data_IF_464774958656
#
_entry.id   IF_464774958656
#
_cell.length_a   1.000
_cell.length_b   1.000
_cell.length_c   1.000
_cell.angle_alpha   90.00
_cell.angle_beta   90.00
_cell.angle_gamma   90.00
#
_symmetry.space_group_name_H-M   'P 1'
#
loop_
_entity.id
_entity.type
_entity.pdbx_description
1 polymer ?
#
# COMPACT_ATOMS: atom_id res chain seq x y z
N UNK A 1 -10.10 2.60 24.99
CA UNK A 1 -9.92 3.04 24.13
C UNK A 1 -10.52 2.00 22.86
N UNK A 2 -11.42 2.36 22.33
CA UNK A 2 -11.66 1.39 21.58
C UNK A 2 -11.87 1.93 20.03
N UNK A 3 -11.29 2.76 19.58
CA UNK A 3 -11.27 3.01 18.21
C UNK A 3 -11.24 4.44 18.02
N UNK A 4 -11.27 4.77 16.28
CA UNK A 4 -11.04 6.48 16.62
C UNK A 4 -11.44 6.50 14.77
N UNK A 5 -11.73 6.88 14.47
CA UNK A 5 -12.42 7.51 12.85
C UNK A 5 -11.89 8.92 12.44
N UNK A 6 -11.20 8.94 11.51
CA UNK A 6 -10.14 9.69 10.45
C UNK A 6 -11.26 10.78 9.14
N UNK A 7 -10.99 11.73 9.66
CA UNK A 7 -11.92 13.01 8.97
C UNK A 7 -11.05 13.57 8.45
N UNK A 8 -11.17 13.10 6.66
CA UNK A 8 -12.95 12.82 6.09
C UNK A 8 -12.14 11.61 5.22
N UNK A 9 -12.86 10.94 4.43
CA UNK A 9 -12.51 9.48 3.37
C UNK A 9 -11.94 10.71 1.75
N UNK A 10 -13.15 11.98 2.07
CA UNK A 10 -12.77 12.07 0.43
C UNK A 10 -12.87 13.92 0.66
N UNK A 11 -12.27 14.71 0.61
CA UNK A 11 -12.47 16.47 0.18
C UNK A 11 -13.67 16.32 0.14
N UNK A 12 -14.39 17.36 1.13
CA UNK A 12 -15.38 18.36 1.04
C UNK A 12 -15.65 19.38 -0.03
N UNK A 13 -14.70 19.62 -0.78
CA UNK A 13 -14.40 20.63 -2.18
C UNK A 13 -15.34 19.89 -3.23
N UNK A 14 -16.45 21.06 -3.57
CA UNK A 14 -17.06 20.81 -4.49
C UNK A 14 -16.43 21.36 -6.42
N UNK A 15 -16.51 20.55 -7.26
CA UNK A 15 -15.97 21.13 -8.81
C UNK A 15 -16.80 22.31 -8.93
N UNK A 16 -16.15 23.51 -9.38
CA UNK A 16 -16.53 24.32 -9.98
C UNK A 16 -16.06 24.76 -11.39
N UNK A 17 -16.60 24.88 -12.32
CA UNK A 17 -16.06 25.68 -14.28
C UNK A 17 -15.61 27.32 -13.60
N UNK A 18 -14.81 27.72 -14.05
CA UNK A 18 -14.71 29.55 -14.19
C UNK A 18 -15.15 29.19 -15.57
N UNK A 19 -15.31 30.63 -15.38
CA UNK A 19 -15.24 31.42 -16.64
C UNK A 19 -15.00 30.64 -18.26
N UNK A 20 -14.02 30.20 -18.05
CA UNK A 20 -13.16 29.32 -19.01
C UNK A 20 -13.68 27.74 -19.31
N UNK A 21 -14.58 27.63 -18.31
CA UNK A 21 -14.82 26.27 -18.08
C UNK A 21 -13.81 24.96 -17.85
N UNK A 22 -12.58 25.52 -16.91
CA UNK A 22 -11.83 24.92 -15.96
C UNK A 22 -12.58 24.58 -15.20
N UNK A 23 -12.21 23.11 -14.86
CA UNK A 23 -12.93 22.61 -13.12
C UNK A 23 -11.60 23.08 -12.62
N UNK A 24 -12.16 23.88 -11.35
CA UNK A 24 -11.43 23.72 -10.14
C UNK A 24 -12.04 23.20 -8.84
N UNK A 25 -11.38 22.84 -8.06
CA UNK A 25 -11.81 22.38 -6.55
C UNK A 25 -12.20 23.68 -5.98
N UNK A 26 -13.30 24.15 -5.42
CA UNK A 26 -14.01 25.07 -4.68
C UNK A 26 -14.36 24.20 -3.40
N UNK A 27 -14.54 25.47 -2.37
CA UNK A 27 -15.31 25.55 -0.68
C UNK A 27 -16.37 26.72 -0.92
N UNK A 28 -16.62 26.94 0.41
CA UNK A 28 -17.34 28.17 1.12
C UNK A 28 -16.96 28.64 1.04
N UNK A 29 -17.85 29.95 0.07
CA UNK A 29 -17.57 31.21 0.02
C UNK A 29 -17.03 31.55 -1.61
N UNK A 30 -16.25 30.58 -2.48
CA UNK A 30 -16.19 30.63 -3.96
C UNK A 30 -17.49 30.31 -4.67
N UNK A 31 -19.15 30.06 -3.87
CA UNK A 31 -19.87 29.70 -4.55
C UNK A 31 -21.36 31.33 -4.24
N UNK A 32 -20.15 32.22 -3.77
CA UNK A 32 -21.08 33.55 -2.55
C UNK A 32 -21.89 33.01 -1.73
N UNK A 33 -21.70 31.91 -1.01
CA UNK A 33 -22.38 31.61 -0.28
C UNK A 33 -21.61 32.31 1.19
N UNK A 34 -22.49 32.66 2.26
CA UNK A 34 -22.57 33.02 3.38
C UNK A 34 -23.16 33.10 4.66
N UNK A 35 -22.76 32.70 5.82
CA UNK A 35 -21.55 31.91 6.28
C UNK A 35 -21.01 30.92 6.17
N UNK A 36 -19.94 30.90 5.93
CA UNK A 36 -19.07 29.23 5.34
C UNK A 36 -17.54 28.89 6.23
N UNK A 37 -17.62 28.12 6.29
CA UNK A 37 -15.82 27.69 6.88
C UNK A 37 -14.17 27.90 6.23
N UNK A 38 -14.44 28.35 5.05
CA UNK A 38 -13.88 28.61 4.45
C UNK A 38 -12.88 27.58 3.29
N UNK A 39 -12.34 27.62 3.49
CA UNK A 39 -10.59 26.20 3.06
C UNK A 39 -10.73 25.35 4.01
N UNK A 40 -12.02 25.40 5.17
CA UNK A 40 -11.75 23.89 6.39
C UNK A 40 -12.82 22.84 5.38
N UNK A 41 -11.74 22.36 4.02
CA UNK A 41 -12.59 21.38 3.33
C UNK A 41 -11.30 20.28 3.10
N UNK A 42 -10.42 20.50 3.07
CA UNK A 42 -9.21 19.70 2.45
C UNK A 42 -8.37 18.56 3.18
N UNK A 43 -9.78 17.96 3.96
CA UNK A 43 -9.05 16.94 5.17
C UNK A 43 -9.18 15.56 4.51
N UNK A 44 -9.52 15.12 3.16
CA UNK A 44 -9.81 14.31 2.83
C UNK A 44 -8.93 12.90 2.87
N UNK A 45 -8.84 11.99 2.81
CA UNK A 45 -7.69 10.56 2.39
C UNK A 45 -7.79 10.58 0.83
N UNK A 46 -8.47 11.06 0.00
CA UNK A 46 -8.46 10.99 -1.61
C UNK A 46 -8.77 12.52 -1.37
N UNK A 47 -8.43 13.05 -2.55
CA UNK A 47 -9.15 14.79 -3.46
C UNK A 47 -11.08 14.66 -3.95
N UNK A 48 -11.18 15.66 -3.68
CA UNK A 48 -12.62 15.59 -3.98
C UNK A 48 -13.43 15.58 -5.29
N UNK A 49 -12.25 14.87 -6.44
CA UNK A 49 -12.76 14.49 -7.87
C UNK A 49 -12.59 13.24 -7.53
N UNK A 50 -11.95 12.34 -6.47
CA UNK A 50 -12.03 10.86 -6.15
C UNK A 50 -10.60 10.57 -6.28
N UNK A 51 -9.53 11.26 -7.26
CA UNK A 51 -8.02 10.84 -7.40
C UNK A 51 -7.50 10.77 -6.11
N UNK A 52 -6.70 9.80 -5.98
CA UNK A 52 -6.24 9.43 -4.45
C UNK A 52 -4.95 10.36 -4.63
N UNK A 53 -4.74 10.45 -3.34
CA UNK A 53 -3.95 11.11 -2.56
C UNK A 53 -2.62 10.42 -2.10
N UNK A 54 -1.35 10.75 -2.04
CA UNK A 54 -0.59 10.02 -1.51
C UNK A 54 -0.38 9.96 0.07
N UNK A 55 -1.23 10.75 0.89
CA UNK A 55 -2.08 9.73 2.13
C UNK A 55 -2.73 8.14 2.09
N UNK A 56 -3.70 7.95 0.94
CA UNK A 56 -4.15 7.08 0.58
C UNK A 56 -3.26 5.67 0.86
N UNK A 57 -1.93 5.94 0.28
CA UNK A 57 -0.78 4.65 -0.06
C UNK A 57 -0.77 4.43 1.97
N UNK A 58 -0.68 5.73 2.67
CA UNK A 58 -0.42 5.10 3.92
C UNK A 58 -1.51 4.55 4.73
N UNK A 59 -2.10 5.15 4.85
CA UNK A 59 -3.33 4.49 5.37
C UNK A 59 -3.89 3.36 4.80
N UNK A 60 -3.27 2.62 3.71
CA UNK A 60 -3.56 1.45 2.94
C UNK A 60 -2.63 0.79 3.57
N UNK A 61 -1.26 0.71 4.02
CA UNK A 61 -0.37 0.19 4.79
C UNK A 61 -0.86 -0.05 5.76
N UNK A 62 -1.36 0.96 6.89
CA UNK A 62 -1.33 0.96 8.38
C UNK A 62 -2.69 0.22 8.34
N UNK A 63 -4.08 0.05 7.40
CA UNK A 63 -4.72 -0.52 7.71
C UNK A 63 -5.07 -1.99 7.12
N UNK A 64 -3.93 -2.37 6.47
CA UNK A 64 -4.07 -3.68 5.84
C UNK A 64 -4.37 -4.68 6.86
N UNK A 65 -4.65 -6.17 6.84
CA UNK A 65 -5.11 -6.84 7.60
C UNK A 65 -4.21 -8.07 8.07
N UNK A 66 -3.00 -8.03 7.33
CA UNK A 66 -1.79 -8.47 6.72
C UNK A 66 -0.93 -8.37 7.37
N UNK A 67 0.42 -8.47 8.46
CA UNK A 67 1.66 -8.25 8.38
C UNK A 67 2.53 -9.16 7.79
N UNK A 68 3.48 -8.54 6.57
CA UNK A 68 4.20 -9.19 6.14
C UNK A 68 5.82 -8.52 5.90
N UNK A 69 6.45 -9.40 5.98
CA UNK A 69 8.27 -9.20 6.44
C UNK A 69 8.76 -10.03 5.63
N UNK A 70 8.88 -9.83 4.10
CA UNK A 70 9.86 -10.27 3.67
C UNK A 70 11.64 -10.20 4.10
N UNK A 71 12.13 -11.46 3.71
CA UNK A 71 13.45 -11.41 3.38
C UNK A 71 13.79 -12.17 2.10
N UNK A 72 15.41 -12.70 2.39
CA UNK A 72 16.25 -12.70 1.30
C UNK A 72 15.83 -14.52 0.90
N UNK A 73 15.15 -15.42 1.94
CA UNK A 73 14.79 -16.42 1.87
C UNK A 73 12.95 -17.12 2.04
N UNK A 74 12.37 -15.84 2.22
CA UNK A 74 10.96 -16.39 2.21
C UNK A 74 9.97 -15.35 2.43
N UNK A 75 9.17 -15.19 3.35
CA UNK A 75 8.29 -13.99 4.29
C UNK A 75 7.78 -14.50 4.94
N UNK A 76 7.93 -13.80 6.16
CA UNK A 76 6.73 -14.17 7.40
C UNK A 76 5.48 -13.26 7.32
N UNK A 77 4.26 -14.00 7.54
CA UNK A 77 2.73 -13.57 6.84
C UNK A 77 2.23 -14.00 8.25
N UNK A 78 1.88 -12.48 9.07
CA UNK A 78 1.31 -12.84 9.92
C UNK A 78 -0.40 -12.07 10.32
N UNK A 79 -1.67 -12.94 9.93
CA UNK A 79 -2.76 -12.84 9.60
C UNK A 79 -3.38 -12.31 10.58
N UNK A 80 -3.76 -11.09 10.56
CA UNK A 80 -4.22 -10.49 11.77
C UNK A 80 -6.35 -10.32 11.10
N UNK A 81 -6.34 -11.01 10.61
CA UNK A 81 -7.67 -11.39 9.98
C UNK A 81 -8.55 -11.62 11.56
N UNK A 82 -9.62 -11.70 11.48
CA UNK A 82 -10.32 -12.16 12.85
C UNK A 82 -11.28 -13.82 12.65
N UNK A 83 -11.22 -13.83 11.25
CA UNK A 83 -12.45 -15.23 10.62
C UNK A 83 -12.08 -15.53 9.70
N UNK A 84 -11.19 -15.68 8.36
CA UNK A 84 -10.84 -15.79 7.62
C UNK A 84 -9.24 -16.23 7.32
N UNK A 85 -8.80 -17.35 6.75
CA UNK A 85 -7.53 -17.51 6.44
C UNK A 85 -6.67 -16.98 5.14
N UNK A 86 -5.80 -16.79 4.80
CA UNK A 86 -5.11 -16.75 3.72
C UNK A 86 -5.30 -17.02 2.66
N UNK A 87 -6.23 -18.49 2.32
CA UNK A 87 -5.80 -19.13 0.94
C UNK A 87 -6.65 -18.22 -0.27
N UNK A 88 -7.56 -17.33 0.40
CA UNK A 88 -8.29 -16.60 -0.84
C UNK A 88 -7.24 -15.42 -1.74
N UNK A 89 -5.79 -15.54 -0.76
CA UNK A 89 -4.82 -14.55 -1.40
C UNK A 89 -3.72 -15.28 -2.50
N UNK A 90 -2.89 -14.84 -3.57
CA UNK A 90 -1.98 -15.40 -3.95
C UNK A 90 -0.55 -14.13 -3.37
N UNK A 91 0.38 -14.24 -2.77
CA UNK A 91 1.53 -13.63 -2.88
C UNK A 91 2.28 -14.01 -4.09
N UNK A 92 3.30 -12.32 -4.23
CA UNK A 92 4.17 -12.38 -5.09
C UNK A 92 5.11 -12.03 -4.38
N UNK A 93 6.64 -12.41 -4.40
CA UNK A 93 7.57 -11.81 -3.69
C UNK A 93 8.54 -11.88 -4.59
N UNK A 94 9.09 -10.45 -4.92
CA UNK A 94 10.00 -9.76 -5.55
C UNK A 94 11.29 -9.54 -4.97
N UNK A 95 12.70 -9.76 -5.61
CA UNK A 95 14.02 -9.08 -5.04
C UNK A 95 14.28 -8.01 -6.14
N UNK A 96 14.52 -7.21 -5.57
CA UNK A 96 15.45 -6.15 -6.33
C UNK A 96 16.75 -6.01 -6.15
N UNK A 97 17.81 -5.54 -6.72
CA UNK A 97 19.40 -4.77 -6.82
C UNK A 97 19.34 -3.67 -7.11
N UNK A 98 19.72 -2.57 -6.32
CA UNK A 98 19.90 -1.28 -7.14
C UNK A 98 18.81 -0.70 -7.39
N UNK A 99 17.83 -1.22 -7.18
CA UNK A 99 16.63 -1.04 -7.23
C UNK A 99 15.92 -1.48 -8.74
N UNK A 100 16.62 -2.60 -9.58
CA UNK A 100 16.17 -3.40 -10.90
C UNK A 100 15.84 -4.64 -10.24
N UNK A 101 14.84 -5.30 -10.81
CA UNK A 101 14.17 -6.50 -10.51
C UNK A 101 15.45 -7.62 -11.32
N UNK A 102 15.33 -8.54 -10.15
CA UNK A 102 16.35 -9.79 -10.22
C UNK A 102 15.51 -11.30 -10.40
N UNK A 103 14.45 -11.02 -9.21
CA UNK A 103 13.97 -12.41 -9.23
C UNK A 103 12.80 -12.38 -8.71
N UNK A 104 11.61 -13.16 -9.24
CA UNK A 104 9.97 -13.26 -9.07
C UNK A 104 9.86 -14.32 -8.41
N UNK A 105 9.11 -14.60 -7.74
CA UNK A 105 8.37 -15.72 -7.11
C UNK A 105 6.62 -15.74 -6.76
N UNK A 106 6.06 -16.42 -7.30
CA UNK A 106 4.55 -16.86 -6.77
C UNK A 106 4.56 -17.77 -6.10
N UNK A 107 3.81 -17.85 -5.11
CA UNK A 107 3.01 -18.68 -3.70
C UNK A 107 1.09 -18.84 -3.47
N UNK A 108 1.04 -19.41 -2.80
CA UNK A 108 0.01 -19.28 -1.90
C UNK A 108 0.76 -20.26 -0.59
N UNK A 109 -0.19 -19.63 0.01
CA UNK A 109 0.06 -19.84 1.77
C UNK A 109 -1.20 -19.94 2.51
N UNK A 110 -1.80 -20.83 3.59
CA UNK A 110 -2.74 -20.96 4.37
C UNK A 110 -2.60 -20.47 5.55
N UNK A 111 -2.45 -19.11 6.10
CA UNK A 111 -2.34 -18.86 7.32
C UNK A 111 -3.49 -18.81 7.93
N UNK A 112 -3.86 -19.23 9.57
CA UNK A 112 -4.98 -19.13 10.03
C UNK A 112 -4.93 -17.68 10.79
N UNK A 113 -6.37 -17.48 11.47
CA UNK A 113 -6.99 -16.12 11.90
C UNK A 113 -5.88 -15.75 13.17
N UNK A 114 -5.21 -14.53 13.54
CA UNK A 114 -4.62 -14.40 14.15
C UNK A 114 -3.05 -14.91 14.27
N UNK A 115 -2.73 -16.55 13.70
CA UNK A 115 -1.38 -17.00 13.54
C UNK A 115 -0.48 -15.93 12.60
N UNK A 116 0.69 -16.67 12.89
CA UNK A 116 1.58 -16.15 11.89
C UNK A 116 2.65 -17.59 11.95
N UNK A 117 3.09 -17.31 10.35
CA UNK A 117 3.91 -18.05 10.06
C UNK A 117 5.10 -17.71 8.94
N UNK A 118 5.89 -18.26 8.89
CA UNK A 118 7.15 -18.44 7.77
C UNK A 118 7.24 -19.20 6.64
N UNK A 119 6.93 -18.59 5.70
CA UNK A 119 7.26 -19.38 4.36
C UNK A 119 8.40 -19.11 3.26
N UNK A 120 8.78 -20.05 3.01
CA UNK A 120 10.12 -20.23 2.67
C UNK A 120 9.97 -20.01 0.89
N UNK A 121 10.83 -19.31 0.31
CA UNK A 121 10.58 -19.02 -1.03
C UNK A 121 11.70 -19.35 -1.95
N UNK A 122 11.60 -20.18 -2.78
CA UNK A 122 12.45 -20.97 -3.19
C UNK A 122 13.41 -19.54 -4.38
N UNK A 123 14.28 -19.22 -3.84
CA UNK A 123 15.12 -18.24 -4.60
C UNK A 123 16.80 -18.62 -4.31
N UNK A 124 17.31 -17.86 -5.36
CA UNK A 124 18.76 -18.30 -5.55
C UNK A 124 19.66 -17.66 -4.43
N UNK A 125 20.98 -17.67 -3.74
CA UNK A 125 21.63 -16.78 -3.02
C UNK A 125 22.11 -15.75 -4.00
N UNK A 126 21.76 -14.55 -3.03
CA UNK A 126 22.47 -13.32 -3.61
C UNK A 126 23.39 -13.17 -3.18
N UNK A 127 24.60 -13.25 -3.57
CA UNK A 127 25.94 -12.85 -3.50
C UNK A 127 26.63 -11.64 -3.81
N UNK A 128 26.09 -11.17 -4.76
CA UNK A 128 26.65 -9.89 -5.47
C UNK A 128 26.39 -8.81 -4.68
N UNK A 129 27.82 -7.80 -4.93
CA UNK A 129 27.86 -6.44 -4.01
C UNK A 129 26.66 -5.54 -4.20
N UNK A 130 25.66 -4.71 -3.34
CA UNK A 130 24.69 -4.25 -4.07
C UNK A 130 23.68 -4.14 -3.12
N UNK A 131 22.99 -2.68 -2.76
CA UNK A 131 21.50 -2.59 -2.10
C UNK A 131 20.41 -3.51 -2.61
N UNK A 132 20.49 -4.79 -1.77
CA UNK A 132 19.26 -5.54 -2.10
C UNK A 132 17.40 -5.15 -1.52
N UNK A 133 16.71 -5.05 -1.71
CA UNK A 133 15.48 -4.68 -1.68
C UNK A 133 14.36 -6.16 -1.69
N UNK A 134 13.79 -6.78 -0.96
CA UNK A 134 12.63 -7.55 -0.70
C UNK A 134 11.35 -7.10 -0.43
N UNK A 135 10.45 -7.78 -1.40
CA UNK A 135 9.39 -6.74 -1.45
C UNK A 135 8.30 -8.48 -1.79
N UNK A 136 7.05 -7.71 -1.02
CA UNK A 136 6.27 -8.99 -0.97
C UNK A 136 4.57 -8.73 -1.28
N UNK A 137 3.86 -8.62 -2.13
CA UNK A 137 2.41 -8.49 -2.31
C UNK A 137 1.69 -9.78 -1.90
N UNK A 138 0.23 -9.18 -1.43
CA UNK A 138 -1.07 -10.14 -1.55
C UNK A 138 -2.08 -9.39 -1.87
N UNK A 139 -2.28 -10.54 -3.00
CA UNK A 139 -3.37 -10.35 -3.77
C UNK A 139 -4.37 -11.15 -4.49
N UNK A 140 -5.85 -10.46 -4.56
CA UNK A 140 -6.65 -11.58 -4.76
C UNK A 140 -6.58 -12.38 -5.73
N UNK A 141 -6.98 -13.44 -5.55
CA UNK A 141 -6.66 -14.78 -6.99
C UNK A 141 -7.99 -14.44 -7.59
N UNK A 142 -9.08 -14.17 -6.89
CA UNK A 142 -10.38 -14.03 -7.65
C UNK A 142 -11.14 -12.62 -7.43
N UNK A 143 -11.91 -12.22 -8.53
CA UNK A 143 -12.39 -10.86 -8.59
C UNK A 143 -13.59 -11.16 -7.69
N UNK A 144 -13.79 -10.19 -6.61
CA UNK A 144 -14.97 -9.80 -6.21
C UNK A 144 -15.78 -8.48 -6.06
N UNK A 145 -16.82 -8.32 -5.39
CA UNK A 145 -18.24 -7.24 -5.81
C UNK A 145 -16.57 -5.61 -5.53
N UNK A 146 -15.70 -5.59 -4.83
CA UNK A 146 -15.24 -4.55 -4.22
C UNK A 146 -13.47 -4.30 -4.74
N UNK A 147 -13.24 -5.99 -5.72
CA UNK A 147 -12.03 -5.62 -6.32
C UNK A 147 -12.01 -6.47 -7.03
N UNK A 148 -10.83 -6.25 -8.29
CA UNK A 148 -10.76 -7.16 -9.67
C UNK A 148 -9.46 -8.64 -8.81
N UNK A 149 -9.87 -9.56 -9.67
CA UNK A 149 -8.59 -10.76 -9.29
C UNK A 149 -6.84 -9.84 -9.43
N UNK A 150 -6.29 -10.12 -8.71
CA UNK A 150 -4.54 -9.27 -8.78
C UNK A 150 -4.55 -7.98 -7.80
N UNK A 151 -5.82 -7.90 -7.70
CA UNK A 151 -6.22 -6.02 -6.42
C UNK A 151 -4.76 -6.90 -5.06
N UNK A 152 -4.24 -5.60 -4.95
CA UNK A 152 -3.31 -5.86 -3.72
C UNK A 152 -3.97 -5.34 -2.47
N UNK A 153 -3.76 -6.13 -1.41
CA UNK A 153 -4.47 -6.24 -0.58
C UNK A 153 -3.63 -5.69 0.66
N UNK A 154 -2.35 -6.39 0.98
CA UNK A 154 -1.62 -5.82 1.51
C UNK A 154 -0.45 -6.03 0.85
N UNK A 155 0.81 -5.16 1.62
CA UNK A 155 2.45 -5.19 0.76
C UNK A 155 3.43 -5.32 2.29
N UNK A 156 4.23 -5.79 1.73
CA UNK A 156 5.30 -5.51 2.98
C UNK A 156 6.66 -5.57 2.19
N UNK A 157 7.77 -4.80 2.93
CA UNK A 157 9.09 -4.19 2.55
C UNK A 157 10.16 -4.61 2.64
N UNK A 158 11.31 -5.34 2.92
CA UNK A 158 12.69 -5.02 3.68
C UNK A 158 13.69 -4.62 2.86
N UNK A 159 15.11 -4.29 3.29
CA UNK A 159 16.26 -4.09 2.70
C UNK A 159 17.55 -4.70 3.33
N UNK A 160 18.41 -4.93 2.48
CA UNK A 160 19.75 -5.12 2.90
C UNK A 160 21.00 -5.04 2.11
N UNK A 161 21.81 -3.80 2.30
CA UNK A 161 23.62 -3.61 1.67
C UNK A 161 24.42 -5.39 1.83
N UNK A 162 24.98 -6.07 0.76
CA UNK A 162 25.54 -6.65 0.42
C UNK A 162 26.87 -6.27 0.02
N UNK A 163 28.47 -6.26 0.74
CA UNK A 163 29.66 -5.67 0.53
C UNK A 163 29.57 -3.79 0.90
N UNK A 164 30.85 -3.45 0.98
CA UNK A 164 31.46 -2.12 1.11
C UNK A 164 30.37 -1.61 -0.14
N UNK A 165 29.71 -0.80 -0.42
CA UNK A 165 29.36 0.31 -0.94
C UNK A 165 30.63 1.41 -0.99
N UNK A 166 31.14 0.95 -2.02
CA UNK A 166 32.62 2.22 -2.03
C UNK A 166 31.95 3.58 -1.55
N UNK A 167 32.99 3.83 -0.70
CA UNK A 167 32.52 5.30 0.05
C UNK A 167 33.38 5.92 -1.45
N UNK A 168 32.38 6.44 -2.23
CA UNK A 168 32.79 7.55 -3.20
C UNK A 168 33.36 8.86 -2.60
N UNK A 169 34.78 8.42 -2.58
CA UNK A 169 35.36 10.23 -2.39
C UNK A 169 34.45 11.36 -2.83
N UNK A 170 34.52 11.90 -2.36
CA UNK A 170 34.29 13.90 -2.45
C UNK A 170 35.05 14.45 -2.52
#
# INVERSE_FOLDING_TARGET
>A
YQGGFIWDYVDQALMKADEDGVLHMAYGGDFDDRPTDYNFCGNGIVYADRTISPKAQEVKYLYQDLRLIPDACGVEIENRRLFTDTSDLEFIWLALRNGEPIHTERFCARVNPGEREYVSVPAPAFTEPGEYVYQVSAVKKRAELWADAGYETAFGESGRVIGAVGAGAV
#
